data_IF_061576683801
#
_entry.id   IF_061576683801
#
_cell.length_a   1.000
_cell.length_b   1.000
_cell.length_c   1.000
_cell.angle_alpha   90.00
_cell.angle_beta   90.00
_cell.angle_gamma   90.00
#
_symmetry.space_group_name_H-M   'P 1'
#
loop_
_entity.id
_entity.type
_entity.pdbx_description
1 polymer ?
#
# COMPACT_ATOMS: atom_id res chain seq x y z
N UNK A 1 -16.95 -34.03 -25.08
CA UNK A 1 -16.96 -33.00 -25.62
C UNK A 1 -16.60 -31.81 -24.18
N UNK A 2 -15.08 -31.00 -24.19
CA UNK A 2 -14.98 -30.19 -23.56
C UNK A 2 -15.26 -29.07 -24.00
N UNK A 3 -16.79 -28.14 -23.91
CA UNK A 3 -17.17 -27.06 -24.05
C UNK A 3 -16.25 -25.87 -24.03
N UNK A 4 -15.13 -25.23 -25.07
CA UNK A 4 -14.37 -24.11 -24.86
C UNK A 4 -15.32 -22.97 -24.24
N UNK A 5 -14.96 -22.32 -22.76
CA UNK A 5 -15.53 -21.32 -22.13
C UNK A 5 -15.79 -20.07 -23.14
N UNK A 6 -16.56 -19.65 -23.59
CA UNK A 6 -17.07 -18.72 -24.19
C UNK A 6 -17.01 -17.33 -23.58
N UNK A 7 -15.39 -16.35 -24.34
CA UNK A 7 -15.13 -15.40 -24.22
C UNK A 7 -16.07 -14.37 -23.35
N UNK A 8 -15.59 -13.58 -22.21
CA UNK A 8 -16.13 -12.90 -21.76
C UNK A 8 -16.13 -10.81 -22.01
N UNK A 9 -15.39 -11.33 -23.33
CA UNK A 9 -15.02 -9.80 -23.86
C UNK A 9 -15.10 -9.83 -25.17
N UNK A 10 -16.08 -9.25 -25.66
CA UNK A 10 -16.07 -8.67 -27.47
C UNK A 10 -14.85 -7.95 -27.75
N UNK A 11 -14.66 -8.42 -29.03
CA UNK A 11 -13.22 -7.54 -30.04
C UNK A 11 -11.27 -8.37 -29.87
N UNK A 12 -10.73 -8.02 -30.64
CA UNK A 12 -9.72 -8.49 -30.21
C UNK A 12 -8.70 -7.63 -29.72
N UNK A 13 -8.97 -6.55 -28.89
CA UNK A 13 -8.42 -5.42 -28.28
C UNK A 13 -9.62 -5.04 -27.35
N UNK A 14 -8.86 -4.26 -25.80
CA UNK A 14 -9.78 -4.08 -25.10
C UNK A 14 -9.42 -3.44 -24.09
N UNK A 15 -9.57 -2.22 -23.26
CA UNK A 15 -8.88 -1.54 -21.90
C UNK A 15 -9.31 -2.23 -20.92
N UNK A 16 -8.51 -2.71 -20.18
CA UNK A 16 -8.63 -3.10 -18.32
C UNK A 16 -7.94 -1.45 -17.68
N UNK A 17 -8.96 -1.14 -16.71
CA UNK A 17 -8.18 -0.06 -15.79
C UNK A 17 -8.91 -0.46 -14.09
N UNK A 18 -7.55 -0.73 -13.36
CA UNK A 18 -7.83 -0.71 -11.99
C UNK A 18 -7.86 0.76 -11.34
N UNK A 19 -9.05 0.92 -10.52
CA UNK A 19 -9.17 1.69 -9.36
C UNK A 19 -8.90 1.48 -8.15
N UNK A 20 -7.88 2.49 -7.95
CA UNK A 20 -7.94 1.94 -6.01
C UNK A 20 -8.81 3.24 -5.43
N UNK A 21 -9.78 2.52 -4.96
CA UNK A 21 -10.93 3.79 -4.79
C UNK A 21 -11.16 3.85 -3.32
N UNK A 22 -10.81 2.92 -2.14
CA UNK A 22 -11.55 2.75 -0.77
C UNK A 22 -10.58 2.15 0.13
N UNK A 23 -10.64 2.45 1.39
CA UNK A 23 -9.35 1.09 2.62
C UNK A 23 -10.22 -0.02 2.62
N UNK A 24 -11.47 -0.54 2.18
CA UNK A 24 -12.14 -1.84 1.82
C UNK A 24 -13.39 -1.68 0.91
N UNK A 25 -13.34 -2.51 0.35
CA UNK A 25 -14.73 -3.36 -0.32
C UNK A 25 -15.83 -4.05 0.15
N UNK A 26 -16.36 -4.02 0.21
CA UNK A 26 -17.57 -5.27 1.35
C UNK A 26 -18.09 -5.98 -0.29
N UNK A 27 -18.02 -7.08 -0.47
CA UNK A 27 -18.24 -8.10 -1.94
C UNK A 27 -18.83 -8.99 -1.22
N UNK A 28 -19.68 -8.78 -0.28
CA UNK A 28 -20.49 -10.44 0.23
C UNK A 28 -22.08 -9.37 -0.45
N UNK A 29 -22.70 -10.80 -0.79
CA UNK A 29 -23.69 -10.62 -1.87
C UNK A 29 -23.98 -9.69 -3.04
N UNK A 30 -22.60 -9.57 -4.16
CA UNK A 30 -22.68 -8.86 -5.09
C UNK A 30 -22.91 -10.26 -6.08
N UNK A 31 -22.24 -11.39 -5.69
CA UNK A 31 -22.58 -12.82 -6.36
C UNK A 31 -24.21 -13.07 -6.68
N UNK A 32 -23.73 -12.46 -8.09
CA UNK A 32 -25.08 -12.46 -9.32
C UNK A 32 -25.01 -14.06 -10.32
N UNK A 33 -26.11 -14.03 -10.99
CA UNK A 33 -25.75 -15.17 -12.17
C UNK A 33 -24.47 -15.21 -13.23
N UNK A 34 -23.73 -14.05 -12.73
CA UNK A 34 -22.79 -13.85 -14.03
C UNK A 34 -21.36 -14.06 -13.12
N UNK A 35 -21.58 -14.86 -12.44
CA UNK A 35 -20.35 -14.79 -11.96
C UNK A 35 -19.04 -15.56 -12.45
N UNK A 36 -18.18 -15.26 -12.71
CA UNK A 36 -16.55 -15.70 -12.88
C UNK A 36 -15.42 -16.51 -12.12
N UNK A 37 -15.54 -15.53 -10.50
CA UNK A 37 -14.80 -16.42 -9.72
C UNK A 37 -15.46 -15.38 -8.17
N UNK A 38 -15.30 -16.09 -7.56
CA UNK A 38 -15.36 -15.61 -5.96
C UNK A 38 -13.67 -14.90 -5.17
N UNK A 39 -13.13 -15.37 -5.87
CA UNK A 39 -11.85 -15.01 -4.92
C UNK A 39 -10.66 -14.76 -6.18
N UNK A 40 -10.28 -13.40 -6.23
CA UNK A 40 -10.64 -12.18 -6.05
C UNK A 40 -12.71 -12.45 -6.82
N UNK A 41 -13.62 -11.67 -6.07
CA UNK A 41 -14.90 -11.50 -7.23
C UNK A 41 -14.77 -10.78 -8.31
N UNK A 42 -15.21 -11.41 -9.17
CA UNK A 42 -15.01 -11.45 -11.14
C UNK A 42 -17.11 -11.82 -11.13
N UNK A 43 -17.05 -11.24 -11.93
CA UNK A 43 -18.32 -10.94 -12.97
C UNK A 43 -18.57 -10.16 -13.69
N UNK A 44 -19.23 -10.62 -14.90
CA UNK A 44 -19.66 -10.28 -16.13
C UNK A 44 -20.50 -8.38 -15.54
N UNK A 45 -20.20 -7.45 -16.12
CA UNK A 45 -21.17 -6.57 -16.12
C UNK A 45 -22.54 -5.95 -17.59
N UNK A 46 -21.68 -6.31 -18.49
CA UNK A 46 -22.47 -6.31 -19.65
C UNK A 46 -21.57 -7.74 -20.82
N UNK A 47 -22.56 -7.80 -22.21
CA UNK A 47 -22.06 -8.50 -22.85
C UNK A 47 -20.56 -8.37 -22.94
N UNK A 48 -19.43 -7.43 -22.60
CA UNK A 48 -18.01 -7.53 -22.94
C UNK A 48 -17.52 -7.34 -22.61
N UNK A 49 -18.24 -6.43 -20.91
CA UNK A 49 -17.36 -5.97 -19.91
C UNK A 49 -17.28 -6.93 -18.23
N UNK A 50 -15.96 -6.82 -17.88
CA UNK A 50 -15.98 -7.87 -16.63
C UNK A 50 -15.45 -6.74 -15.74
N UNK A 51 -15.64 -6.91 -14.44
CA UNK A 51 -15.53 -6.42 -13.41
C UNK A 51 -14.96 -7.30 -12.31
N UNK A 52 -13.90 -6.81 -11.26
CA UNK A 52 -13.05 -7.85 -10.56
C UNK A 52 -12.47 -7.22 -8.97
N UNK A 53 -13.70 -7.39 -8.29
CA UNK A 53 -13.55 -6.91 -6.71
C UNK A 53 -12.42 -7.08 -6.41
N UNK A 54 -11.60 -6.52 -5.45
CA UNK A 54 -10.48 -7.18 -4.39
C UNK A 54 -10.97 -6.38 -3.21
N UNK A 55 -11.01 -7.03 -1.88
CA UNK A 55 -11.57 -6.32 -0.94
C UNK A 55 -11.05 -5.84 -0.15
N UNK A 56 -9.42 -5.47 -0.44
CA UNK A 56 -9.05 -4.48 0.28
C UNK A 56 -8.42 -3.20 -0.67
N UNK A 57 -10.32 -2.96 -1.68
CA UNK A 57 -10.22 -1.69 -1.87
C UNK A 57 -9.84 -1.07 -3.21
N UNK A 58 -9.70 -2.37 -4.37
CA UNK A 58 -9.56 -1.97 -5.84
C UNK A 58 -10.19 -2.44 -6.62
N UNK A 59 -11.08 -2.01 -7.68
CA UNK A 59 -11.71 -2.18 -8.33
C UNK A 59 -11.44 -2.40 -10.30
N UNK A 60 -10.86 -3.63 -10.58
CA UNK A 60 -10.53 -3.67 -12.22
C UNK A 60 -11.60 -3.57 -12.88
N UNK A 61 -11.70 -3.17 -13.74
CA UNK A 61 -13.11 -2.66 -15.12
C UNK A 61 -12.30 -3.28 -16.69
N UNK A 62 -12.55 -4.21 -17.17
CA UNK A 62 -11.80 -4.53 -18.31
C UNK A 62 -13.54 -4.87 -19.43
N UNK A 63 -12.80 -3.77 -20.23
CA UNK A 63 -13.86 -3.97 -21.69
C UNK A 63 -15.61 -3.12 -21.51
N UNK A 64 -15.24 -2.07 -20.50
CA UNK A 64 -15.90 -0.67 -19.73
C UNK A 64 -15.50 0.26 -20.91
N UNK A 65 -16.70 1.03 -21.01
CA UNK A 65 -16.29 2.63 -21.62
C UNK A 65 -16.37 3.54 -20.23
N UNK A 66 -15.83 4.74 -20.71
CA UNK A 66 -16.06 5.83 -19.39
C UNK A 66 -17.00 6.26 -18.60
N UNK A 67 -18.51 5.88 -19.12
CA UNK A 67 -19.57 6.32 -18.56
C UNK A 67 -19.90 5.04 -17.81
N UNK A 68 -19.70 3.76 -18.48
CA UNK A 68 -20.07 2.42 -17.43
C UNK A 68 -19.10 2.31 -16.79
N UNK A 69 -18.13 2.72 -17.01
CA UNK A 69 -17.07 2.91 -15.51
C UNK A 69 -17.30 3.78 -14.16
N UNK A 70 -17.64 4.54 -14.44
CA UNK A 70 -18.36 5.66 -13.60
C UNK A 70 -19.19 5.29 -12.99
N UNK A 71 -19.90 5.28 -13.70
CA UNK A 71 -22.06 4.39 -13.17
C UNK A 71 -21.00 2.92 -12.50
N UNK A 72 -21.25 2.31 -12.75
CA UNK A 72 -20.21 1.09 -11.68
C UNK A 72 -19.60 1.24 -10.65
N UNK A 73 -18.88 2.07 -10.47
CA UNK A 73 -17.87 2.57 -9.64
C UNK A 73 -18.59 3.56 -8.59
N UNK A 74 -19.84 4.11 -9.13
CA UNK A 74 -21.04 4.78 -8.23
C UNK A 74 -22.03 4.15 -7.26
N UNK A 75 -22.46 2.98 -7.95
CA UNK A 75 -22.95 2.15 -7.96
C UNK A 75 -22.27 0.98 -6.26
N UNK A 76 -21.13 1.10 -6.23
CA UNK A 76 -20.09 0.31 -5.28
C UNK A 76 -19.83 1.63 -4.01
N UNK A 77 -20.36 2.61 -3.98
CA UNK A 77 -19.91 3.58 -3.30
C UNK A 77 -20.86 3.23 -1.19
N UNK A 78 -21.80 2.23 -1.21
CA UNK A 78 -22.59 2.48 -0.09
C UNK A 78 -21.86 1.15 0.11
N UNK A 79 -21.24 0.81 -0.73
CA UNK A 79 -20.13 -0.65 0.08
C UNK A 79 -18.41 -0.46 0.55
N UNK A 80 -17.76 0.20 0.02
CA UNK A 80 -16.57 1.06 0.45
C UNK A 80 -16.42 2.06 1.29
N UNK A 81 -16.15 1.39 2.38
CA UNK A 81 -15.29 1.84 3.48
C UNK A 81 -13.65 2.76 3.19
N UNK A 82 -13.85 3.91 4.08
CA UNK A 82 -12.50 4.99 4.25
C UNK A 82 -12.28 5.02 2.65
N UNK A 83 -13.45 5.84 1.85
CA UNK A 83 -12.99 6.13 0.12
C UNK A 83 -12.34 7.49 0.27
N UNK A 84 -11.41 7.07 -0.85
CA UNK A 84 -10.32 8.24 -1.20
C UNK A 84 -10.90 9.46 -1.75
N UNK A 85 -10.16 10.66 -1.57
CA UNK A 85 -9.87 11.98 -2.07
C UNK A 85 -9.98 11.70 -3.48
N UNK A 86 -8.87 11.21 -3.58
CA UNK A 86 -8.16 11.08 -4.99
C UNK A 86 -7.91 9.88 -5.10
N UNK A 87 -8.37 8.73 -5.97
CA UNK A 87 -8.43 7.63 -6.81
C UNK A 87 -7.33 7.68 -7.48
N UNK A 88 -6.68 6.89 -6.73
CA UNK A 88 -5.43 6.10 -8.04
C UNK A 88 -6.02 5.00 -9.20
N UNK A 89 -5.39 5.23 -10.25
CA UNK A 89 -6.18 4.28 -11.46
C UNK A 89 -4.45 4.14 -12.21
N UNK A 90 -4.68 2.57 -12.97
CA UNK A 90 -3.58 1.89 -13.85
C UNK A 90 -4.22 1.71 -14.72
N UNK A 91 -3.68 1.13 -16.37
CA UNK A 91 -4.46 1.27 -17.44
C UNK A 91 -3.48 1.04 -18.36
N UNK A 92 -4.24 -0.53 -18.55
CA UNK A 92 -3.56 -1.51 -19.73
C UNK A 92 -4.25 -1.92 -20.61
N UNK A 93 -3.61 -2.04 -21.71
CA UNK A 93 -4.62 -2.46 -23.12
C UNK A 93 -3.99 -4.01 -23.21
N UNK A 94 -5.38 -5.11 -23.41
CA UNK A 94 -5.74 -6.34 -24.04
C UNK A 94 -5.55 -6.67 -25.21
N UNK A 95 -4.74 -7.57 -26.15
CA UNK A 95 -4.89 -7.66 -27.36
C UNK A 95 -4.99 -9.18 -27.08
N UNK A 96 -5.73 -9.43 -28.13
CA UNK A 96 -6.32 -10.85 -28.38
C UNK A 96 -5.32 -11.55 -29.47
N UNK A 97 -4.09 -12.27 -28.93
CA UNK A 97 -3.28 -12.87 -29.74
C UNK A 97 -3.24 -14.37 -29.79
N UNK A 98 -4.61 -15.00 -30.56
CA UNK A 98 -4.64 -16.60 -30.55
C UNK A 98 -4.07 -17.43 -31.25
N UNK A 99 -2.76 -17.31 -31.72
CA UNK A 99 -1.87 -17.74 -32.86
C UNK A 99 -0.38 -17.60 -31.82
N UNK A 100 -0.10 -16.70 -31.20
CA UNK A 100 1.08 -17.03 -30.25
C UNK A 100 0.87 -17.04 -28.60
N UNK A 101 1.89 -17.26 -27.91
CA UNK A 101 2.03 -17.85 -26.20
C UNK A 101 1.69 -16.54 -25.96
N UNK A 102 1.09 -16.11 -24.52
CA UNK A 102 0.80 -15.14 -23.59
C UNK A 102 2.25 -13.99 -23.85
N UNK A 103 2.19 -13.33 -23.93
CA UNK A 103 3.13 -12.36 -24.45
C UNK A 103 3.17 -10.72 -23.73
N UNK A 104 4.16 -10.64 -22.85
CA UNK A 104 4.35 -8.80 -22.32
C UNK A 104 5.20 -7.93 -22.27
N UNK A 105 5.06 -7.22 -23.90
CA UNK A 105 6.20 -6.40 -24.11
C UNK A 105 6.32 -4.84 -22.76
N UNK A 106 7.87 -4.64 -22.79
CA UNK A 106 7.89 -3.47 -22.01
C UNK A 106 7.19 -2.28 -22.61
N UNK A 107 6.36 -2.01 -21.84
CA UNK A 107 5.19 -0.49 -22.02
C UNK A 107 4.50 -0.75 -23.25
N UNK A 108 4.26 -1.60 -23.41
CA UNK A 108 3.30 -2.33 -24.67
C UNK A 108 1.55 -2.86 -23.87
N UNK A 109 1.17 -3.69 -25.26
CA UNK A 109 -0.02 -4.30 -24.73
C UNK A 109 -0.31 -5.56 -24.14
N UNK A 110 -0.78 -6.22 -23.44
CA UNK A 110 -0.76 -7.61 -22.75
C UNK A 110 -1.43 -8.67 -24.11
N UNK A 111 -0.57 -9.14 -24.57
CA UNK A 111 -1.15 -9.90 -25.30
C UNK A 111 -1.34 -11.46 -25.20
N UNK A 112 -2.95 -11.66 -25.03
CA UNK A 112 -3.11 -12.90 -24.23
C UNK A 112 -3.59 -13.93 -25.42
N UNK A 113 -3.11 -15.03 -25.55
CA UNK A 113 -3.71 -16.56 -26.52
C UNK A 113 -4.74 -16.44 -26.33
N UNK A 114 -5.98 -15.99 -25.32
CA UNK A 114 -7.40 -16.12 -25.36
C UNK A 114 -7.72 -15.64 -24.37
N UNK A 115 -8.81 -14.73 -24.56
CA UNK A 115 -9.63 -13.99 -23.15
C UNK A 115 -10.36 -15.21 -22.61
N UNK A 116 -10.06 -16.04 -21.70
CA UNK A 116 -10.54 -16.89 -20.55
C UNK A 116 -10.82 -15.95 -19.74
N UNK A 117 -12.18 -16.01 -18.75
CA UNK A 117 -11.87 -15.26 -17.34
C UNK A 117 -10.62 -15.57 -16.54
N UNK A 118 -10.08 -16.55 -16.49
CA UNK A 118 -8.77 -17.26 -15.27
C UNK A 118 -7.93 -16.25 -16.30
N UNK A 119 -7.32 -15.90 -17.01
CA UNK A 119 -6.73 -15.18 -17.89
C UNK A 119 -6.40 -13.75 -17.39
N UNK A 120 -8.08 -13.13 -17.67
CA UNK A 120 -8.30 -11.63 -17.04
C UNK A 120 -8.19 -11.51 -15.79
N UNK A 121 -8.50 -12.56 -14.60
CA UNK A 121 -8.21 -12.21 -13.42
C UNK A 121 -7.17 -12.19 -13.34
N UNK A 122 -6.15 -12.83 -13.90
CA UNK A 122 -4.67 -12.33 -13.63
C UNK A 122 -4.25 -11.20 -14.16
N UNK A 123 -4.60 -10.91 -15.28
CA UNK A 123 -3.96 -9.19 -15.43
C UNK A 123 -4.91 -8.41 -14.26
N UNK A 124 -6.16 -9.08 -13.90
CA UNK A 124 -6.80 -7.90 -12.87
C UNK A 124 -5.93 -8.11 -12.04
N UNK A 125 -5.12 -9.00 -11.10
CA UNK A 125 -4.64 -8.80 -10.28
C UNK A 125 -3.05 -8.74 -10.17
N UNK A 126 -2.33 -8.51 -11.77
CA UNK A 126 -1.38 -7.80 -11.40
C UNK A 126 -1.56 -6.14 -11.86
N UNK A 127 -2.95 -5.66 -12.06
CA UNK A 127 -3.25 -4.47 -12.17
C UNK A 127 -3.61 -4.11 -10.99
N UNK A 128 -3.94 -4.58 -10.18
CA UNK A 128 -4.83 -4.51 -8.67
C UNK A 128 -3.25 -4.25 -7.44
N UNK A 129 -2.75 -4.77 -7.65
CA UNK A 129 -0.89 -4.81 -7.23
C UNK A 129 -0.64 -3.24 -7.51
N UNK A 130 -0.40 -3.37 -8.97
CA UNK A 130 0.52 -2.05 -9.53
C UNK A 130 -0.03 -0.99 -8.80
N UNK A 131 -1.49 -0.65 -8.88
CA UNK A 131 -1.83 0.99 -8.52
C UNK A 131 -2.26 0.65 -6.95
N UNK A 132 -2.38 -0.66 -6.13
CA UNK A 132 -2.29 -0.36 -4.61
C UNK A 132 -0.26 -0.36 -4.35
N UNK A 133 0.10 -0.48 -5.08
CA UNK A 133 2.06 -0.21 -4.89
C UNK A 133 2.06 1.48 -4.94
N UNK A 134 1.61 1.95 -6.30
CA UNK A 134 1.75 3.30 -6.62
C UNK A 134 1.02 4.55 -4.96
N UNK A 135 0.16 4.07 -5.04
CA UNK A 135 -0.66 4.26 -3.85
C UNK A 135 -0.08 4.68 -2.72
N UNK A 136 0.75 3.57 -2.03
CA UNK A 136 1.78 3.42 -1.37
C UNK A 136 3.18 4.11 -1.12
N UNK A 137 3.37 4.20 -2.55
CA UNK A 137 4.56 4.50 -3.09
C UNK A 137 4.56 6.04 -2.05
N UNK A 138 3.31 7.13 -3.00
CA UNK A 138 3.18 8.39 -2.89
C UNK A 138 3.02 8.53 -1.45
N UNK A 139 2.21 7.38 -0.27
CA UNK A 139 1.72 7.67 0.98
C UNK A 139 3.62 8.10 1.43
N UNK A 140 4.24 7.01 1.14
CA UNK A 140 5.48 6.96 1.75
C UNK A 140 6.54 8.00 1.66
N UNK A 141 6.33 8.57 0.04
CA UNK A 141 7.25 10.02 -0.22
C UNK A 141 6.88 10.69 0.74
N UNK A 142 5.68 10.80 1.14
CA UNK A 142 4.72 12.04 1.68
C UNK A 142 5.46 12.18 3.29
N UNK A 143 5.55 10.96 3.86
CA UNK A 143 6.28 10.85 5.44
C UNK A 143 7.93 11.04 4.86
N UNK A 144 8.44 10.73 4.05
CA UNK A 144 9.63 10.92 3.60
C UNK A 144 9.97 12.80 3.71
N UNK A 145 9.28 13.18 2.63
CA UNK A 145 9.25 14.94 2.29
C UNK A 145 8.86 15.60 3.85
N UNK A 146 8.65 15.10 4.82
CA UNK A 146 8.44 15.73 6.29
C UNK A 146 9.17 15.17 6.82
N UNK A 147 9.97 14.13 7.18
CA UNK A 147 11.13 13.66 8.12
C UNK A 147 12.59 14.13 8.02
N UNK A 148 12.69 14.23 6.31
CA UNK A 148 14.07 14.47 5.75
C UNK A 148 14.75 16.11 6.12
N UNK A 149 13.67 16.96 6.12
CA UNK A 149 14.09 18.44 6.77
C UNK A 149 14.33 18.24 8.45
N UNK A 150 13.49 17.76 9.19
CA UNK A 150 13.91 17.27 10.34
C UNK A 150 15.44 16.53 11.06
N UNK A 151 15.66 15.81 10.02
CA UNK A 151 17.19 15.16 9.91
C UNK A 151 18.22 15.79 9.63
N UNK A 152 17.82 16.45 8.55
CA UNK A 152 18.91 18.02 8.10
C UNK A 152 18.98 18.97 9.49
N UNK A 153 18.15 19.28 9.80
CA UNK A 153 18.04 20.06 11.32
C UNK A 153 18.40 19.54 12.39
N UNK A 154 18.30 18.71 12.74
CA UNK A 154 19.22 17.78 13.38
C UNK A 154 20.88 17.90 13.46
N UNK A 155 21.21 16.76 12.25
CA UNK A 155 22.32 17.39 11.94
C UNK A 155 22.95 18.51 12.04
N UNK A 156 22.29 19.26 11.97
CA UNK A 156 23.01 20.94 11.50
C UNK A 156 23.02 21.46 12.72
N UNK A 157 22.38 21.31 13.36
CA UNK A 157 21.69 22.10 14.87
C UNK A 157 21.92 21.55 15.98
N UNK A 158 21.84 20.15 16.40
CA UNK A 158 21.57 19.59 17.61
C UNK A 158 20.45 19.37 18.14
N UNK A 159 19.30 20.44 17.27
CA UNK A 159 18.07 20.57 18.45
C UNK A 159 16.98 20.79 16.92
N UNK A 160 15.43 20.08 17.32
CA UNK A 160 14.65 20.29 16.54
C UNK A 160 13.46 21.27 16.72
N UNK A 161 13.36 22.27 15.78
CA UNK A 161 12.16 23.08 16.44
C UNK A 161 10.47 22.37 16.74
N UNK A 162 10.27 22.36 17.78
CA UNK A 162 9.26 21.74 18.16
C UNK A 162 9.40 20.73 19.28
N UNK A 163 10.58 20.37 19.45
CA UNK A 163 10.57 19.58 20.55
C UNK A 163 10.11 18.12 20.12
N UNK A 164 9.71 17.50 21.71
CA UNK A 164 9.44 15.82 21.58
C UNK A 164 8.13 15.56 21.15
N UNK A 165 7.36 16.53 21.30
CA UNK A 165 6.14 16.20 20.34
C UNK A 165 5.78 16.08 19.40
N UNK A 166 6.92 17.32 18.78
CA UNK A 166 6.73 17.24 16.95
C UNK A 166 7.61 15.89 16.66
N UNK A 167 8.23 15.53 17.11
CA UNK A 167 9.05 14.04 16.65
C UNK A 167 8.27 13.05 17.04
N UNK A 168 7.68 13.08 17.81
CA UNK A 168 6.57 11.76 17.81
C UNK A 168 5.27 11.52 17.25
N UNK A 169 4.86 12.94 17.19
CA UNK A 169 3.66 12.74 15.95
C UNK A 169 4.10 12.73 14.35
N UNK A 170 5.31 12.75 14.25
CA UNK A 170 6.17 12.21 13.18
C UNK A 170 6.47 10.94 12.84
N UNK A 171 6.69 10.33 14.18
CA UNK A 171 6.76 8.93 13.92
C UNK A 171 5.68 8.48 14.40
N UNK A 172 4.44 8.86 14.78
CA UNK A 172 3.36 8.30 14.88
C UNK A 172 2.60 7.86 13.43
N UNK A 173 2.98 9.09 12.48
CA UNK A 173 2.55 8.89 11.63
C UNK A 173 2.98 7.71 10.31
N UNK A 174 4.52 7.87 10.74
CA UNK A 174 5.45 7.03 9.69
C UNK A 174 4.67 5.52 10.69
N UNK A 175 4.33 5.24 11.70
CA UNK A 175 3.81 3.65 12.07
C UNK A 175 2.46 3.23 11.32
N UNK A 176 1.44 4.47 11.59
CA UNK A 176 0.25 4.44 10.57
C UNK A 176 0.43 4.53 9.38
N UNK A 177 0.81 4.56 8.47
CA UNK A 177 1.20 4.47 7.55
C UNK A 177 2.40 3.08 7.19
N UNK A 178 3.18 2.43 8.09
CA UNK A 178 3.56 1.62 7.98
C UNK A 178 2.51 0.37 8.66
N UNK A 179 1.85 0.45 8.91
CA UNK A 179 0.75 -0.30 9.69
C UNK A 179 -0.34 -0.18 8.39
N UNK A 180 -0.88 0.78 7.72
CA UNK A 180 -1.76 0.60 6.00
C UNK A 180 -0.97 -0.14 4.91
N UNK A 181 0.02 0.22 4.92
CA UNK A 181 0.81 -0.24 3.42
C UNK A 181 1.45 -1.61 3.88
N UNK A 182 1.18 -2.39 5.14
CA UNK A 182 1.63 -3.91 5.89
C UNK A 182 0.30 -4.58 5.81
N UNK A 183 -1.32 -3.72 5.50
CA UNK A 183 -2.05 -4.06 6.10
C UNK A 183 -3.07 -5.08 5.27
N UNK A 184 -2.92 -5.45 3.93
CA UNK A 184 -3.41 -6.61 2.88
C UNK A 184 -2.21 -7.48 3.24
N UNK A 185 -2.74 -8.53 3.92
CA UNK A 185 -1.75 -10.10 3.36
C UNK A 185 -1.89 -10.59 1.88
N UNK A 186 -3.33 -10.05 0.98
CA UNK A 186 -3.92 -10.38 -0.01
C UNK A 186 -3.20 -9.92 -1.52
N UNK A 187 -2.29 -8.74 -0.69
CA UNK A 187 -1.51 -8.26 -1.72
C UNK A 187 -0.18 -8.81 -2.54
N UNK A 188 0.44 -9.74 -1.48
CA UNK A 188 1.77 -10.05 -1.23
C UNK A 188 1.34 -12.14 -2.00
N UNK A 189 0.32 -12.35 -1.91
CA UNK A 189 0.42 -14.01 -1.96
C UNK A 189 -0.01 -13.94 -3.66
N UNK A 190 0.12 -15.34 -4.12
CA UNK A 190 -0.03 -15.83 -5.54
C UNK A 190 -0.87 -15.76 -5.53
N UNK A 191 -1.76 -15.65 -6.86
CA UNK A 191 -3.33 -15.61 -6.94
C UNK A 191 -3.66 -17.05 -6.66
N UNK A 192 -4.73 -17.28 -5.89
CA UNK A 192 -5.89 -18.68 -5.95
C UNK A 192 -5.58 -19.27 -7.21
N UNK A 193 -6.07 -18.84 -8.20
CA UNK A 193 -6.19 -19.75 -9.57
C UNK A 193 -5.10 -20.03 -9.87
N UNK A 194 -3.95 -19.86 -9.82
CA UNK A 194 -2.94 -20.85 -9.64
C UNK A 194 -2.76 -22.18 -8.78
N UNK A 195 -3.47 -21.96 -8.28
CA UNK A 195 -3.53 -23.66 -7.89
C UNK A 195 -4.08 -24.48 -8.15
N UNK A 196 -5.10 -24.02 -8.78
CA UNK A 196 -6.08 -24.77 -10.20
C UNK A 196 -5.27 -24.72 -11.26
N UNK A 197 -4.26 -24.02 -11.62
CA UNK A 197 -4.11 -23.29 -13.35
C UNK A 197 -2.68 -23.26 -13.36
N UNK A 198 -2.12 -24.11 -12.97
CA UNK A 198 -0.52 -24.23 -13.05
C UNK A 198 0.11 -23.80 -14.08
N UNK A 199 -0.43 -23.89 -15.59
CA UNK A 199 0.14 -23.52 -16.33
C UNK A 199 -0.50 -22.02 -17.03
N UNK A 200 -1.03 -21.47 -16.30
CA UNK A 200 -0.92 -20.11 -16.10
C UNK A 200 0.04 -19.42 -15.32
N UNK A 201 0.94 -19.81 -14.63
CA UNK A 201 2.01 -19.13 -13.56
C UNK A 201 2.91 -18.40 -14.56
N UNK A 202 3.26 -18.81 -16.31
CA UNK A 202 4.18 -18.15 -17.00
C UNK A 202 3.16 -16.90 -17.26
N UNK A 203 2.10 -16.68 -17.37
CA UNK A 203 1.71 -15.69 -17.70
C UNK A 203 1.93 -14.43 -16.35
N UNK A 204 1.68 -14.87 -15.47
CA UNK A 204 1.40 -14.44 -14.27
C UNK A 204 3.11 -13.70 -13.82
N UNK A 205 3.47 -14.98 -14.06
CA UNK A 205 5.38 -14.49 -13.56
C UNK A 205 5.69 -13.23 -14.89
N UNK A 206 5.13 -12.87 -15.79
CA UNK A 206 5.69 -11.94 -17.05
C UNK A 206 5.01 -10.75 -16.91
N UNK A 207 3.75 -11.16 -15.88
CA UNK A 207 2.65 -9.93 -15.43
C UNK A 207 3.36 -9.08 -14.40
N UNK A 208 4.39 -9.87 -13.35
CA UNK A 208 5.09 -9.60 -11.95
C UNK A 208 5.92 -9.07 -12.38
N UNK A 209 6.80 -9.32 -13.72
CA UNK A 209 7.96 -8.70 -14.07
C UNK A 209 7.78 -7.67 -14.61
N UNK A 210 6.92 -7.88 -15.56
CA UNK A 210 6.37 -6.03 -16.23
C UNK A 210 6.23 -5.25 -15.40
N UNK A 211 5.86 -5.35 -14.14
CA UNK A 211 4.57 -4.18 -13.46
C UNK A 211 5.98 -4.29 -12.26
N UNK A 212 6.95 -4.50 -12.19
CA UNK A 212 8.00 -4.70 -11.08
C UNK A 212 7.37 -5.02 -9.68
N UNK A 213 6.10 -6.03 -9.88
CA UNK A 213 5.23 -5.87 -8.67
C UNK A 213 6.25 -6.50 -7.11
N UNK A 214 7.35 -7.67 -7.19
CA UNK A 214 8.20 -7.39 -6.26
C UNK A 214 9.47 -6.66 -5.65
N UNK A 215 9.75 -5.64 -6.93
CA UNK A 215 10.85 -5.06 -6.44
C UNK A 215 10.33 -3.74 -6.28
N UNK A 216 9.28 -3.36 -6.59
CA UNK A 216 8.28 -2.15 -6.06
C UNK A 216 7.95 -2.12 -4.55
N UNK A 217 7.35 -3.84 -4.23
CA UNK A 217 6.95 -4.03 -2.85
C UNK A 217 8.60 -3.53 -1.83
N UNK A 218 9.72 -4.54 -1.80
CA UNK A 218 10.48 -4.68 -1.39
C UNK A 218 11.45 -3.13 -1.28
N UNK A 219 11.35 -2.54 -2.58
CA UNK A 219 12.08 -1.20 -2.04
C UNK A 219 10.94 -0.30 -1.49
N UNK A 220 9.33 -0.83 -1.22
CA UNK A 220 8.84 0.25 -0.19
C UNK A 220 8.50 -0.41 0.96
N UNK A 221 9.59 -1.66 1.04
CA UNK A 221 9.36 -2.03 2.45
C UNK A 221 10.62 -1.49 3.09
N UNK A 222 11.86 -1.40 2.41
CA UNK A 222 13.27 -0.93 2.74
C UNK A 222 13.05 0.53 3.06
N UNK A 223 12.48 1.28 2.43
CA UNK A 223 12.10 2.91 2.53
C UNK A 223 11.38 2.92 4.25
N UNK A 224 10.18 2.29 4.20
CA UNK A 224 9.64 1.95 5.78
C UNK A 224 10.39 1.75 7.30
N UNK A 225 11.75 0.67 6.42
CA UNK A 225 12.29 0.01 7.46
C UNK A 225 13.03 1.22 8.39
N UNK A 226 13.94 1.96 7.27
CA UNK A 226 14.49 3.24 7.23
C UNK A 226 13.81 4.31 8.16
N UNK A 227 12.59 4.77 7.99
CA UNK A 227 11.71 5.33 8.57
C UNK A 227 11.82 5.22 9.93
N UNK A 228 11.70 3.63 10.41
CA UNK A 228 11.20 3.29 11.62
C UNK A 228 12.40 3.08 12.41
N UNK A 229 13.58 2.43 11.77
CA UNK A 229 14.51 2.89 12.53
C UNK A 229 15.05 4.30 12.88
N UNK A 230 14.97 5.03 11.71
CA UNK A 230 15.47 6.61 12.11
C UNK A 230 14.52 6.98 13.70
N UNK A 231 13.33 6.45 13.65
CA UNK A 231 12.01 7.56 14.67
C UNK A 231 12.97 6.47 15.81
N UNK A 232 13.23 5.48 15.89
CA UNK A 232 13.21 4.58 17.00
C UNK A 232 14.95 5.18 17.84
N UNK A 233 15.81 5.19 16.59
CA UNK A 233 16.95 6.33 16.97
C UNK A 233 16.42 7.48 18.04
N UNK A 234 15.74 8.34 17.61
CA UNK A 234 15.38 9.62 17.90
C UNK A 234 14.61 9.63 18.95
N UNK A 235 13.79 8.16 19.52
CA UNK A 235 13.21 7.92 20.39
C UNK A 235 14.15 7.50 21.48
N UNK A 236 15.47 7.25 21.27
CA UNK A 236 16.43 6.49 22.81
C UNK A 236 17.24 7.68 22.91
N UNK A 237 17.42 8.46 21.95
CA UNK A 237 17.95 9.83 22.37
C UNK A 237 17.49 10.68 23.13
N UNK A 238 15.77 10.75 23.02
CA UNK A 238 15.08 11.47 24.00
C UNK A 238 15.09 11.27 25.43
N UNK A 239 15.02 9.79 25.63
CA UNK A 239 15.44 9.03 26.73
C UNK A 239 16.30 9.04 27.43
N UNK A 240 17.77 9.38 26.74
CA UNK A 240 18.67 9.80 27.77
C UNK A 240 18.92 10.53 27.80
N UNK A 241 18.11 11.91 27.96
CA UNK A 241 18.03 12.99 28.18
C UNK A 241 16.95 13.17 29.76
N UNK A 242 16.55 12.31 29.96
CA UNK A 242 16.06 12.18 31.51
C UNK A 242 16.75 11.92 32.64
N UNK A 243 17.69 11.02 32.22
CA UNK A 243 18.73 10.35 33.77
C UNK A 243 19.86 11.63 33.75
N UNK A 244 20.33 12.83 32.50
CA UNK A 244 20.69 13.70 32.96
C UNK A 244 19.95 14.62 34.11
N UNK A 245 18.94 14.89 33.64
CA UNK A 245 18.43 15.81 34.51
C UNK A 245 18.28 15.50 36.25
N UNK A 246 17.96 13.80 36.08
CA UNK A 246 17.95 13.61 37.96
C UNK A 246 18.74 13.41 37.99
N UNK A 247 20.32 13.15 37.82
CA UNK A 247 21.52 13.50 38.36
C UNK A 247 21.72 14.37 38.64
N UNK A 248 21.40 15.82 37.73
CA UNK A 248 21.46 16.89 38.44
C UNK A 248 20.90 17.38 39.36
N UNK A 249 19.43 17.35 39.62
CA UNK A 249 18.79 17.33 40.80
C UNK A 249 19.64 16.82 41.85
N UNK A 250 19.89 15.36 41.83
CA UNK A 250 20.72 14.71 42.91
C UNK A 250 21.75 15.30 43.08
N UNK A 251 22.11 16.17 42.54
CA UNK A 251 23.25 16.59 42.62
C UNK A 251 23.30 18.48 43.43
N UNK A 252 22.29 18.97 43.13
CA UNK A 252 22.16 19.94 43.47
C UNK A 252 20.98 19.83 45.19
N UNK A 253 20.34 18.87 45.08
CA UNK A 253 20.09 18.18 46.91
C UNK A 253 21.28 18.30 47.59
N UNK A 254 22.13 16.92 46.92
CA UNK A 254 23.68 16.72 48.25
C UNK A 254 23.99 18.24 48.62
N UNK A 255 24.25 19.29 47.37
CA UNK A 255 24.96 20.45 47.58
C UNK A 255 23.72 21.51 48.57
N UNK A 256 22.52 21.47 48.43
CA UNK A 256 21.60 22.36 49.60
C UNK A 256 22.03 22.23 50.70
N UNK A 257 21.84 20.17 50.94
CA UNK A 257 22.30 19.68 52.16
C UNK A 257 23.64 20.16 53.14
N UNK A 258 24.70 19.96 51.89
CA UNK A 258 26.11 20.74 52.81
C UNK A 258 25.61 22.13 52.97
N UNK A 259 25.37 22.93 52.22
CA UNK A 259 25.13 24.38 52.72
C UNK A 259 24.43 24.45 53.94
N UNK A 260 23.05 23.64 54.10
CA UNK A 260 22.23 23.70 55.05
C UNK A 260 23.82 23.47 56.57
N UNK A 261 24.27 22.24 56.58
CA UNK A 261 25.04 21.86 57.74
C UNK A 261 26.26 23.14 58.12
N UNK A 262 26.67 23.71 56.50
CA UNK A 262 27.88 24.88 57.13
C UNK A 262 27.40 25.75 57.81
N UNK A 263 25.82 26.04 57.30
CA UNK A 263 25.25 27.03 58.14
C UNK A 263 24.63 27.13 59.46
N UNK A 264 24.80 26.05 59.84
CA UNK A 264 24.04 25.09 61.23
C UNK A 264 25.42 25.16 61.95
N UNK A 265 26.13 24.63 61.30
CA UNK A 265 27.43 24.72 61.95
C UNK A 265 28.25 26.36 62.56
N UNK A 266 27.94 27.44 61.39
CA UNK A 266 28.56 28.90 61.79
C UNK A 266 27.46 29.60 62.50
N UNK A 267 26.23 29.13 62.70
CA UNK A 267 25.47 29.82 63.65
C UNK A 267 25.16 29.03 64.93
N UNK A 268 26.00 28.24 64.91
CA UNK A 268 26.08 27.26 66.31
C UNK A 268 27.87 27.48 66.88
N UNK A 269 28.85 28.32 66.27
CA UNK A 269 29.93 28.87 66.58
C UNK A 269 29.77 30.25 67.03
N UNK A 270 28.75 30.92 66.87
CA UNK A 270 28.90 32.33 67.47
C UNK A 270 27.72 32.09 68.78
#
# INVERSE_FOLDING_TARGET
MTQTPKSPIGGPRTTARAFFVADRINTSGLERGDVLATTPLAFRVNENGVAILFRYGVVVLIGLNALEEDEFLRSLQSRMTGLFTRREEEIAIIELAAEKEDQIPPGGPIYLQGLSPERLILVGEALAKSVVLARHEREVRAVFDTTEPLARELAKGGRVHGGRVAILKHIGNALLVRHRVAGPVEVSEKPDILWDKPQLERLYARLEDEYELKERAESLNRKLAVVAETAQVLTDIIDTGRSLRLELIIVFLILFEVLITIYQLAMARH
#
